data_IF_773879159769
#
_entry.id   IF_773879159769
#
_cell.length_a   1.000
_cell.length_b   1.000
_cell.length_c   1.000
_cell.angle_alpha   90.00
_cell.angle_beta   90.00
_cell.angle_gamma   90.00
#
_symmetry.space_group_name_H-M   'P 1'
#
loop_
_entity.id
_entity.type
_entity.pdbx_description
1 polymer ?
#
# COMPACT_ATOMS: atom_id res chain seq x y z
N UNK A 1 23.13 -1.20 -16.53
CA UNK A 1 22.15 -0.74 -15.04
C UNK A 1 21.95 0.18 -14.77
N UNK A 2 22.27 1.24 -14.59
CA UNK A 2 22.34 2.89 -14.34
C UNK A 2 21.01 3.25 -15.35
N UNK A 3 21.17 2.97 -16.18
CA UNK A 3 20.54 3.14 -17.59
C UNK A 3 18.98 2.64 -17.81
N UNK A 4 18.83 1.20 -16.91
CA UNK A 4 17.64 0.81 -17.15
C UNK A 4 16.46 1.30 -16.13
N UNK A 5 17.48 1.44 -14.87
CA UNK A 5 16.49 2.20 -13.44
C UNK A 5 15.59 3.48 -14.06
N UNK A 6 16.93 4.34 -14.59
CA UNK A 6 16.44 5.26 -15.61
C UNK A 6 15.41 5.66 -16.27
N UNK A 7 14.81 4.36 -16.96
CA UNK A 7 14.19 4.09 -18.51
C UNK A 7 12.52 4.10 -16.93
N UNK A 8 13.03 2.65 -16.05
CA UNK A 8 11.74 2.45 -15.59
C UNK A 8 11.31 3.71 -14.53
N UNK A 9 12.22 4.87 -13.86
CA UNK A 9 11.76 6.16 -13.72
C UNK A 9 11.29 6.81 -14.39
N UNK A 10 11.81 7.09 -15.75
CA UNK A 10 11.05 7.80 -16.62
C UNK A 10 9.71 7.24 -17.18
N UNK A 11 9.23 6.23 -17.03
CA UNK A 11 8.46 5.54 -17.63
C UNK A 11 7.33 5.97 -16.43
N UNK A 12 7.21 5.97 -15.32
CA UNK A 12 6.58 6.24 -13.78
C UNK A 12 6.39 7.58 -13.44
N UNK A 13 7.38 8.72 -14.24
CA UNK A 13 7.36 9.39 -14.17
C UNK A 13 6.25 10.68 -15.19
N UNK A 14 6.63 10.19 -16.38
CA UNK A 14 5.74 9.94 -17.28
C UNK A 14 4.23 10.02 -17.07
N UNK A 15 3.91 9.03 -16.09
CA UNK A 15 2.43 8.83 -15.17
C UNK A 15 2.18 9.17 -14.23
N UNK A 16 3.02 10.43 -13.52
CA UNK A 16 3.03 11.43 -12.66
C UNK A 16 3.75 10.88 -10.94
N UNK A 17 4.55 9.41 -10.89
CA UNK A 17 4.68 9.11 -10.17
C UNK A 17 6.14 9.08 -9.85
N UNK A 18 6.48 9.25 -8.97
CA UNK A 18 7.82 9.77 -8.34
C UNK A 18 8.70 8.60 -7.31
N UNK A 19 7.63 8.09 -6.89
CA UNK A 19 8.47 7.45 -5.54
C UNK A 19 8.38 6.01 -6.28
N UNK A 20 9.56 5.21 -6.98
CA UNK A 20 9.96 4.27 -7.01
C UNK A 20 11.78 3.96 -6.17
N UNK A 21 11.19 2.69 -5.84
CA UNK A 21 12.00 1.87 -4.94
C UNK A 21 12.42 0.29 -5.44
N UNK A 22 13.49 -0.40 -5.21
CA UNK A 22 13.55 -1.25 -5.47
C UNK A 22 13.93 -2.38 -4.07
N UNK A 23 13.63 -3.78 -3.86
CA UNK A 23 14.12 -4.86 -3.30
C UNK A 23 14.85 -6.18 -3.94
N UNK A 24 15.72 -6.11 -3.59
CA UNK A 24 16.12 -7.68 -4.16
C UNK A 24 15.22 -8.89 -3.82
N UNK A 25 14.95 -9.49 -4.66
CA UNK A 25 14.11 -10.64 -4.76
C UNK A 25 14.23 -11.92 -3.76
N UNK A 26 15.47 -12.16 -3.09
CA UNK A 26 15.69 -13.01 -2.34
C UNK A 26 15.49 -12.38 -0.68
N UNK A 27 14.94 -11.49 -0.71
CA UNK A 27 15.05 -10.74 0.91
C UNK A 27 13.92 -11.10 1.57
N UNK A 28 12.58 -11.64 0.96
CA UNK A 28 11.54 -12.32 1.02
C UNK A 28 11.98 -13.54 1.91
N UNK A 29 13.06 -14.29 1.33
CA UNK A 29 13.60 -15.73 1.72
C UNK A 29 14.30 -15.19 3.01
N UNK A 30 15.21 -14.07 3.61
CA UNK A 30 15.67 -13.92 4.46
C UNK A 30 15.87 -12.70 5.24
N UNK A 31 14.92 -11.58 5.07
CA UNK A 31 14.22 -10.78 6.24
C UNK A 31 13.40 -11.74 6.95
N UNK A 32 14.49 -11.38 8.63
CA UNK A 32 13.23 -12.83 9.38
C UNK A 32 11.95 -11.93 9.82
N UNK A 33 11.64 -10.34 9.50
CA UNK A 33 9.87 -9.99 9.73
C UNK A 33 9.58 -10.54 8.10
N UNK A 34 10.18 -10.44 7.46
CA UNK A 34 8.98 -11.20 6.01
C UNK A 34 9.47 -12.31 6.16
N UNK A 35 9.96 -12.66 5.83
CA UNK A 35 10.61 -14.84 6.14
C UNK A 35 9.47 -15.20 7.02
N UNK A 36 9.12 -14.66 8.36
CA UNK A 36 8.13 -15.41 9.09
C UNK A 36 7.15 -15.01 9.01
N UNK A 37 6.46 -14.43 7.87
CA UNK A 37 4.74 -13.58 7.67
C UNK A 37 4.66 -13.97 6.36
N UNK A 38 5.49 -14.64 5.11
CA UNK A 38 5.39 -14.17 4.01
C UNK A 38 5.39 -15.83 3.69
N UNK A 39 4.92 -16.72 3.39
CA UNK A 39 4.76 -18.21 3.29
C UNK A 39 5.62 -18.25 1.66
N UNK A 40 5.94 -19.01 0.98
CA UNK A 40 6.91 -19.32 -0.01
C UNK A 40 6.32 -19.35 -1.51
N UNK A 41 4.71 -19.62 -1.17
CA UNK A 41 4.11 -19.18 -2.68
C UNK A 41 3.65 -17.76 -2.65
N UNK A 42 3.88 -16.75 -1.85
CA UNK A 42 3.48 -15.24 -2.25
C UNK A 42 4.72 -14.65 -1.62
N UNK A 43 5.82 -15.46 -2.47
CA UNK A 43 7.27 -14.76 -2.29
C UNK A 43 7.59 -14.49 -4.11
N UNK A 44 8.52 -13.68 -4.16
CA UNK A 44 8.80 -13.19 -5.97
C UNK A 44 9.40 -14.52 -6.31
N UNK A 45 10.23 -15.11 -5.66
CA UNK A 45 10.70 -16.17 -6.13
C UNK A 45 9.87 -17.71 -6.78
N UNK A 46 9.12 -17.68 -6.37
CA UNK A 46 7.53 -18.75 -6.22
C UNK A 46 6.99 -18.56 -7.30
N UNK A 47 6.43 -16.66 -7.84
CA UNK A 47 5.76 -15.95 -8.92
C UNK A 47 6.94 -16.28 -10.03
N UNK A 48 7.76 -15.51 -9.85
CA UNK A 48 8.79 -15.41 -10.89
C UNK A 48 10.03 -16.07 -10.54
N UNK A 49 10.32 -17.32 -11.15
CA UNK A 49 11.92 -18.20 -10.29
C UNK A 49 13.59 -17.22 -10.93
N UNK A 50 12.92 -16.67 -12.03
CA UNK A 50 14.07 -15.86 -12.69
C UNK A 50 14.38 -14.65 -12.47
N UNK A 51 13.61 -14.16 -10.89
CA UNK A 51 13.63 -13.15 -10.23
C UNK A 51 14.62 -12.66 -9.60
N UNK A 52 15.52 -11.07 -10.14
CA UNK A 52 16.24 -10.93 -8.87
C UNK A 52 16.09 -9.25 -8.08
N UNK A 53 15.33 -9.00 -8.54
CA UNK A 53 14.41 -7.41 -8.13
C UNK A 53 13.41 -7.61 -8.18
N UNK A 54 12.91 -6.64 -7.40
CA UNK A 54 11.05 -6.60 -7.46
C UNK A 54 11.07 -4.72 -7.16
N UNK A 55 10.86 -4.44 -8.38
CA UNK A 55 10.42 -2.69 -8.44
C UNK A 55 8.43 -2.32 -7.69
N UNK A 56 9.30 -1.38 -6.74
CA UNK A 56 7.74 -0.92 -6.36
C UNK A 56 7.73 0.66 -6.53
N UNK A 57 6.51 0.78 -6.65
CA UNK A 57 6.18 2.23 -7.28
C UNK A 57 4.68 2.13 -5.94
N UNK A 58 4.90 3.93 -5.52
CA UNK A 58 4.35 4.60 -4.16
C UNK A 58 3.68 6.27 -4.98
N UNK A 59 2.23 5.70 -4.74
CA UNK A 59 1.18 6.98 -5.63
C UNK A 59 1.01 7.25 -3.95
N UNK A 60 1.14 9.19 -3.74
CA UNK A 60 0.56 9.43 -2.14
C UNK A 60 -0.97 9.87 -2.24
N UNK A 61 -1.82 9.81 -1.67
CA UNK A 61 -3.09 9.90 -1.51
C UNK A 61 -2.94 11.19 -1.21
N UNK A 62 -4.37 11.93 -1.79
CA UNK A 62 -4.44 13.24 -1.80
C UNK A 62 -5.04 13.72 -0.32
N UNK A 63 -4.45 14.28 0.75
CA UNK A 63 -4.82 14.37 1.84
C UNK A 63 -6.19 14.84 2.30
N UNK A 64 -6.65 16.07 1.30
CA UNK A 64 -7.86 16.46 1.55
C UNK A 64 -9.11 15.59 1.20
N UNK A 65 -9.14 14.94 0.25
CA UNK A 65 -9.99 13.72 -0.20
C UNK A 65 -10.15 12.75 1.24
N UNK A 66 -8.73 12.17 1.18
CA UNK A 66 -8.74 11.14 2.00
C UNK A 66 -9.33 11.82 3.90
N UNK A 67 -9.36 12.92 4.57
CA UNK A 67 -10.23 13.50 5.48
C UNK A 67 -11.61 13.34 5.09
N UNK A 68 -12.24 12.79 4.50
CA UNK A 68 -13.39 12.87 4.68
C UNK A 68 -13.56 11.08 4.53
N UNK A 69 -12.61 10.47 4.49
CA UNK A 69 -12.36 8.71 4.35
C UNK A 69 -13.56 8.63 5.92
N UNK A 70 -14.44 7.59 5.98
CA UNK A 70 -14.93 6.79 4.84
C UNK A 70 -16.38 7.79 3.96
N UNK A 71 -15.85 8.08 2.44
CA UNK A 71 -17.00 8.63 2.18
C UNK A 71 -16.96 7.73 0.35
N UNK A 72 -17.73 8.62 -0.56
CA UNK A 72 -17.55 8.19 -1.87
C UNK A 72 -16.44 9.00 -2.53
N UNK A 73 -16.12 10.21 -1.79
CA UNK A 73 -14.91 10.98 -2.55
C UNK A 73 -13.74 10.35 -2.31
N UNK A 74 -13.27 9.48 -0.91
CA UNK A 74 -12.36 9.05 -0.82
C UNK A 74 -12.54 7.51 -1.35
N UNK A 75 -13.44 7.02 -1.65
CA UNK A 75 -13.73 5.90 -2.70
C UNK A 75 -13.32 5.79 -3.71
N UNK A 76 -13.74 6.87 -4.64
CA UNK A 76 -13.20 7.69 -5.91
C UNK A 76 -11.77 7.77 -6.32
N UNK A 77 -11.49 8.36 -5.33
CA UNK A 77 -9.88 8.54 -4.96
C UNK A 77 -9.24 6.84 -4.90
N UNK A 78 -9.41 6.17 -3.65
CA UNK A 78 -8.97 5.00 -4.29
C UNK A 78 -8.85 4.35 -5.67
N UNK A 79 -10.17 3.93 -6.33
CA UNK A 79 -10.24 3.18 -7.37
C UNK A 79 -9.66 3.87 -8.34
N UNK A 80 -9.61 5.17 -8.35
CA UNK A 80 -8.44 6.11 -9.68
C UNK A 80 -6.96 5.92 -9.18
N UNK A 81 -6.92 5.93 -8.09
CA UNK A 81 -5.21 5.99 -7.89
C UNK A 81 -4.98 4.04 -8.32
N UNK A 82 -5.59 3.31 -8.08
CA UNK A 82 -5.59 1.95 -8.23
C UNK A 82 -5.48 1.51 -9.40
N UNK A 83 -6.31 2.16 -10.51
CA UNK A 83 -6.24 2.27 -11.59
C UNK A 83 -4.76 2.73 -12.42
N UNK A 84 -4.43 3.85 -11.82
CA UNK A 84 -2.95 4.32 -11.82
C UNK A 84 -1.95 3.37 -12.00
N UNK A 85 -1.68 3.08 -10.74
CA UNK A 85 -1.01 2.13 -10.48
C UNK A 85 -1.02 0.86 -11.12
N UNK A 86 -2.10 0.18 -11.45
CA UNK A 86 -2.03 -0.81 -12.26
C UNK A 86 -1.54 -0.90 -13.72
N UNK A 87 -2.12 0.49 -14.24
CA UNK A 87 -1.70 0.79 -15.61
C UNK A 87 -0.06 0.99 -15.47
N UNK A 88 0.63 1.70 -14.70
CA UNK A 88 2.06 2.23 -14.37
C UNK A 88 2.81 0.98 -14.17
N UNK A 89 1.99 -0.25 -13.33
CA UNK A 89 2.72 -1.50 -13.30
C UNK A 89 3.29 -2.23 -14.42
N UNK A 90 2.20 -2.18 -15.05
CA UNK A 90 1.79 -3.36 -16.45
C UNK A 90 3.17 -2.19 -17.67
N UNK A 91 2.83 -1.29 -17.65
CA UNK A 91 3.93 -0.04 -18.61
C UNK A 91 5.14 -0.48 -17.84
N UNK A 92 5.71 -0.20 -17.24
CA UNK A 92 7.17 -1.03 -16.67
C UNK A 92 7.46 -2.54 -16.78
N UNK A 93 6.30 -3.13 -16.55
CA UNK A 93 6.68 -4.82 -16.79
C UNK A 93 7.01 -4.59 -18.34
N UNK A 94 6.30 -4.36 -19.36
CA UNK A 94 5.97 -3.88 -20.81
C UNK A 94 7.62 -3.36 -21.16
N UNK A 95 7.99 -2.48 -20.27
CA UNK A 95 9.17 -1.63 -20.59
C UNK A 95 10.46 -2.35 -20.56
N UNK A 96 10.71 -2.98 -19.00
CA UNK A 96 11.46 -4.44 -19.01
C UNK A 96 11.77 -5.74 -20.09
N UNK A 97 10.23 -5.96 -20.66
CA UNK A 97 10.20 -6.62 -21.43
C UNK A 97 11.05 -6.34 -22.98
N UNK A 98 10.30 -5.38 -22.99
CA UNK A 98 11.53 -4.72 -24.30
C UNK A 98 12.96 -4.58 -24.05
N UNK A 99 13.40 -4.50 -23.11
CA UNK A 99 14.82 -4.70 -22.75
C UNK A 99 15.34 -5.80 -22.58
N UNK A 100 14.18 -6.93 -22.76
CA UNK A 100 14.56 -8.36 -22.74
C UNK A 100 14.84 -9.14 -21.41
N UNK A 101 14.71 -8.20 -20.07
CA UNK A 101 13.79 -9.16 -18.96
C UNK A 101 13.02 -9.78 -18.71
N UNK A 102 12.34 -10.50 -18.24
CA UNK A 102 11.26 -11.35 -17.84
C UNK A 102 10.82 -10.13 -16.73
N UNK A 103 9.47 -9.84 -16.36
CA UNK A 103 9.24 -8.79 -15.68
C UNK A 103 7.51 -9.51 -15.66
N UNK A 104 6.86 -9.19 -14.40
CA UNK A 104 5.33 -9.37 -14.31
C UNK A 104 4.82 -8.66 -13.48
N UNK A 105 3.58 -7.68 -13.58
CA UNK A 105 2.94 -6.92 -12.21
C UNK A 105 2.24 -7.57 -11.50
N UNK A 106 2.55 -7.63 -10.52
CA UNK A 106 1.27 -7.29 -9.70
C UNK A 106 0.14 -6.92 -9.34
N UNK A 107 -0.96 -7.19 -9.61
CA UNK A 107 -2.32 -6.74 -9.25
C UNK A 107 -2.51 -5.76 -8.09
N UNK A 108 -2.68 -4.75 -8.40
CA UNK A 108 -2.66 -4.23 -6.80
C UNK A 108 -4.14 -4.26 -5.75
N UNK A 109 -5.12 -5.23 -6.42
CA UNK A 109 -5.76 -6.27 -5.72
C UNK A 109 -5.65 -7.89 -6.22
N UNK A 110 -5.30 -8.86 -5.51
CA UNK A 110 -5.06 -10.40 -6.14
C UNK A 110 -6.36 -11.32 -5.41
N UNK A 111 -7.76 -10.86 -5.15
CA UNK A 111 -8.34 -11.34 -4.45
C UNK A 111 -9.73 -11.16 -4.96
N UNK A 112 -11.06 -12.04 -5.22
CA UNK A 112 -12.34 -12.25 -5.73
C UNK A 112 -13.10 -11.50 -4.96
N UNK A 113 -12.89 -9.69 -4.63
CA UNK A 113 -13.45 -9.17 -4.16
C UNK A 113 -13.89 -9.32 -2.59
N UNK A 114 -14.76 -8.70 -1.58
CA UNK A 114 -15.46 -9.03 -0.27
C UNK A 114 -15.37 -10.31 -0.48
N UNK A 115 -16.17 -11.07 -1.40
CA UNK A 115 -16.41 -12.61 -0.95
C UNK A 115 -15.31 -13.49 -1.04
N UNK A 116 -14.35 -13.38 -1.90
CA UNK A 116 -12.80 -13.70 -1.44
C UNK A 116 -12.13 -13.53 -0.62
N UNK A 117 -11.71 -12.31 -0.05
CA UNK A 117 -11.18 -12.09 1.14
C UNK A 117 -11.65 -12.54 2.77
N UNK A 118 -12.99 -12.89 2.49
CA UNK A 118 -14.05 -13.33 3.85
C UNK A 118 -13.17 -14.80 3.59
N UNK A 119 -12.94 -15.31 2.64
CA UNK A 119 -12.45 -17.20 2.37
C UNK A 119 -10.80 -16.96 2.41
N UNK A 120 -10.01 -16.33 1.90
CA UNK A 120 -8.82 -15.90 1.98
C UNK A 120 -8.22 -14.31 2.38
N UNK A 121 -7.86 -14.52 3.93
CA UNK A 121 -8.04 -12.62 4.42
C UNK A 121 -6.28 -11.95 3.53
N UNK A 122 -6.14 -12.50 2.74
CA UNK A 122 -4.56 -11.93 1.91
C UNK A 122 -4.65 -12.02 0.75
N UNK A 123 -4.13 -11.29 -0.39
CA UNK A 123 -3.40 -11.23 -1.73
C UNK A 123 -2.53 -12.06 -1.29
N UNK A 124 -2.62 -12.52 -2.95
CA UNK A 124 -1.27 -13.98 -3.01
C UNK A 124 0.08 -12.96 -2.92
N UNK A 125 0.30 -11.92 -2.49
CA UNK A 125 1.49 -10.95 -2.34
C UNK A 125 1.35 -9.74 -2.04
N UNK A 126 2.02 -9.65 -1.47
CA UNK A 126 2.18 -8.70 -0.44
C UNK A 126 2.91 -7.05 -0.36
N UNK A 127 2.68 -6.51 -1.14
CA UNK A 127 2.92 -4.67 -1.37
C UNK A 127 3.41 -4.09 -0.38
N UNK A 128 2.58 -4.02 0.94
CA UNK A 128 3.40 -3.55 2.07
C UNK A 128 4.59 -4.16 2.77
N UNK A 129 4.62 -5.34 2.51
CA UNK A 129 6.28 -5.83 2.43
C UNK A 129 7.30 -5.95 1.65
N UNK A 130 6.81 -6.03 0.29
CA UNK A 130 7.75 -5.25 -0.81
C UNK A 130 8.27 -3.62 -0.58
N UNK A 131 7.08 -2.83 -0.28
CA UNK A 131 8.04 -1.46 0.22
C UNK A 131 8.75 -1.48 1.51
N UNK A 132 8.31 -2.58 2.21
CA UNK A 132 8.77 -2.13 3.42
C UNK A 132 10.68 -2.70 3.08
N UNK A 133 10.72 -4.00 2.20
CA UNK A 133 12.53 -4.35 2.08
C UNK A 133 13.19 -2.96 0.76
N UNK A 134 12.01 -2.39 -0.05
CA UNK A 134 12.63 -1.52 -0.53
C UNK A 134 13.12 -0.45 -0.13
N UNK A 135 13.05 -0.33 0.78
CA UNK A 135 13.61 0.67 1.67
C UNK A 135 12.43 2.60 1.73
N UNK A 136 11.14 1.78 1.52
CA UNK A 136 9.95 3.01 1.28
C UNK A 136 9.33 3.78 2.95
N UNK A 137 9.72 3.21 3.73
CA UNK A 137 9.16 3.19 5.05
C UNK A 137 9.02 2.03 6.16
N UNK A 138 8.26 1.98 7.19
CA UNK A 138 8.54 1.13 8.24
C UNK A 138 7.31 0.90 8.43
N UNK A 139 6.49 0.18 9.00
CA UNK A 139 5.55 -0.88 9.53
C UNK A 139 5.29 0.44 10.69
N UNK A 140 3.74 0.55 10.88
CA UNK A 140 3.16 1.29 11.69
C UNK A 140 1.84 0.29 13.20
N UNK A 141 1.68 0.95 13.72
CA UNK A 141 1.05 0.08 14.74
C UNK A 141 -0.48 -0.28 14.19
N UNK A 142 -0.94 0.58 13.30
CA UNK A 142 -2.30 0.29 12.23
C UNK A 142 -1.84 -0.65 10.96
N UNK A 143 -0.30 -1.59 10.80
CA UNK A 143 0.19 -2.33 9.70
C UNK A 143 0.36 -1.53 8.77
N UNK A 144 0.37 -0.56 8.33
CA UNK A 144 0.21 0.29 7.47
C UNK A 144 1.77 0.70 7.20
N UNK A 145 2.24 0.77 5.72
CA UNK A 145 3.76 0.95 5.32
C UNK A 145 3.77 3.04 6.00
N UNK A 146 4.60 3.41 6.66
CA UNK A 146 4.65 4.98 7.13
C UNK A 146 5.93 5.05 6.35
N UNK A 147 5.83 6.00 4.93
CA UNK A 147 6.49 6.89 4.58
C UNK A 147 7.06 8.41 5.41
N UNK A 148 8.10 8.67 5.48
CA UNK A 148 9.10 9.65 5.74
C UNK A 148 7.91 10.80 5.31
N UNK A 149 7.35 11.09 4.13
CA UNK A 149 7.23 12.46 3.54
C UNK A 149 5.82 12.09 3.99
N UNK A 150 4.99 11.24 3.62
CA UNK A 150 3.43 10.96 3.65
C UNK A 150 2.77 9.85 4.34
N UNK A 151 3.84 9.65 5.14
CA UNK A 151 2.81 8.52 6.27
C UNK A 151 2.38 7.23 5.88
N UNK A 152 1.05 6.65 6.07
CA UNK A 152 0.31 5.89 5.38
C UNK A 152 -0.61 6.22 4.40
N UNK A 153 -0.04 7.16 3.90
CA UNK A 153 -1.12 7.95 2.86
C UNK A 153 -0.45 7.35 1.42
N UNK A 154 0.07 5.87 2.11
CA UNK A 154 0.69 5.94 0.25
C UNK A 154 -0.12 4.74 -0.30
N UNK A 155 -0.58 4.56 -1.56
CA UNK A 155 -0.71 2.68 -2.28
C UNK A 155 0.60 2.89 -3.40
N UNK A 156 0.77 1.18 -3.06
CA UNK A 156 1.86 0.79 -3.64
C UNK A 156 1.55 -0.25 -4.90
N UNK A 157 2.01 -0.74 -5.88
CA UNK A 157 2.14 -1.72 -6.68
C UNK A 157 3.83 -2.24 -7.06
N UNK A 158 3.36 -3.31 -6.95
CA UNK A 158 4.95 -4.27 -7.34
C UNK A 158 5.29 -4.80 -8.46
N UNK A 159 6.14 -4.85 -9.10
CA UNK A 159 6.90 -5.48 -10.55
C UNK A 159 8.00 -6.40 -10.38
N UNK A 160 7.63 -7.37 -10.64
CA UNK A 160 8.80 -8.74 -10.11
C UNK A 160 9.76 -9.02 -11.37
N UNK A 161 10.87 -8.99 -11.41
CA UNK A 161 11.77 -8.94 -12.75
C UNK A 161 13.28 -9.63 -12.53
N UNK A 162 13.45 -10.64 -14.10
CA UNK A 162 14.65 -10.97 -13.98
C UNK A 162 15.60 -10.29 -13.85
N UNK A 163 15.21 -8.77 -14.11
CA UNK A 163 16.41 -7.19 -13.85
C UNK A 163 16.96 -7.47 -12.80
N UNK A 164 18.19 -7.20 -13.02
CA UNK A 164 19.34 -7.29 -11.73
C UNK A 164 19.63 -5.52 -11.38
N UNK A 165 18.51 -4.90 -10.02
CA UNK A 165 18.44 -3.42 -10.23
C UNK A 165 19.10 -3.37 -8.94
N UNK A 166 19.39 -1.86 -8.75
CA UNK A 166 20.56 -1.79 -7.50
C UNK A 166 19.16 -1.53 -6.20
N UNK A 167 19.17 -2.04 -4.68
CA UNK A 167 18.04 -2.81 -3.93
C UNK A 167 18.76 -1.65 -2.61
N UNK A 168 18.10 -1.02 -1.81
CA UNK A 168 18.35 0.28 -0.88
C UNK A 168 18.16 -1.33 0.32
N UNK A 169 17.52 -2.03 0.68
CA UNK A 169 16.95 -2.85 1.64
C UNK A 169 15.95 -1.93 2.43
N UNK A 170 15.70 -2.36 4.02
CA UNK A 170 14.98 -1.87 4.78
C UNK A 170 15.60 -0.22 5.30
N UNK A 171 14.64 0.48 5.79
CA UNK A 171 14.57 1.68 6.33
C UNK A 171 15.21 0.95 8.09
N UNK A 172 16.25 1.79 8.88
CA UNK A 172 16.43 1.11 10.26
C UNK A 172 15.64 1.93 10.70
N UNK A 173 14.96 3.19 10.50
CA UNK A 173 14.75 4.14 11.70
C UNK A 173 13.13 3.61 11.48
N UNK A 174 12.17 3.37 12.96
CA UNK A 174 11.01 3.35 12.82
C UNK A 174 10.36 4.81 13.26
N UNK A 175 9.81 4.82 12.10
CA UNK A 175 8.43 6.06 11.58
C UNK A 175 7.15 6.10 12.84
N UNK A 176 6.91 5.25 12.94
CA UNK A 176 5.83 4.98 14.53
C UNK A 176 6.07 5.85 15.54
N UNK A 177 5.24 7.09 15.78
CA UNK A 177 5.61 7.42 17.17
C UNK A 177 4.78 7.17 18.26
N UNK A 178 4.07 6.01 17.91
CA UNK A 178 3.55 4.97 18.86
C UNK A 178 2.06 5.78 19.56
N UNK A 179 1.33 7.08 19.19
CA UNK A 179 0.35 7.63 19.48
C UNK A 179 -1.18 7.19 19.79
N UNK A 180 -1.11 5.93 19.23
CA UNK A 180 -2.44 5.14 18.95
C UNK A 180 -3.42 6.08 18.19
N UNK A 181 -3.62 7.05 18.07
CA UNK A 181 -5.02 7.55 17.09
C UNK A 181 -5.25 7.01 15.95
N UNK A 182 -4.54 6.23 15.30
CA UNK A 182 -5.05 5.27 14.59
C UNK A 182 -5.97 3.95 15.43
N UNK A 183 -5.61 3.13 16.23
CA UNK A 183 -6.48 2.04 17.04
C UNK A 183 -7.63 3.33 17.68
N UNK A 184 -7.46 4.51 18.33
CA UNK A 184 -8.80 5.25 18.43
C UNK A 184 -9.59 5.18 17.55
N UNK A 185 -9.62 5.27 16.31
CA UNK A 185 -10.32 5.82 15.33
C UNK A 185 -10.95 4.71 14.56
N UNK A 186 -10.33 3.75 14.89
CA UNK A 186 -10.97 2.55 14.22
C UNK A 186 -12.39 1.69 14.45
N UNK A 187 -13.12 2.07 13.77
CA UNK A 187 -14.49 1.72 14.03
C UNK A 187 -14.72 0.33 14.19
N UNK A 188 -13.72 -0.42 13.31
CA UNK A 188 -14.18 -2.28 14.06
C UNK A 188 -13.45 -2.66 15.32
N UNK A 189 -12.37 -1.59 15.46
CA UNK A 189 -11.68 -1.90 16.50
C UNK A 189 -10.34 -3.08 16.06
N UNK A 190 -10.20 -3.11 15.53
CA UNK A 190 -9.32 -3.82 14.75
C UNK A 190 -7.75 -3.98 14.66
N UNK A 191 -7.55 -2.70 15.22
CA UNK A 191 -6.25 -2.38 15.35
C UNK A 191 -6.05 -2.79 16.90
N UNK A 192 -4.66 -3.49 17.34
CA UNK A 192 -3.99 -3.44 18.62
C UNK A 192 -3.18 -2.25 19.00
N UNK A 193 -2.75 -2.54 20.28
CA UNK A 193 -1.87 -1.63 21.17
C UNK A 193 -0.51 -1.94 21.01
N UNK A 194 0.07 -2.85 20.28
CA UNK A 194 1.63 -3.39 20.16
C UNK A 194 1.82 -2.61 18.29
N UNK A 195 3.06 -2.51 18.39
CA UNK A 195 3.71 -2.34 16.66
C UNK A 195 3.92 -3.66 16.06
N UNK A 196 3.77 -3.72 14.66
CA UNK A 196 3.86 -4.76 13.98
C UNK A 196 5.36 -5.38 14.25
N UNK A 197 6.26 -6.25 14.34
CA UNK A 197 4.99 -7.77 13.92
C UNK A 197 4.43 -8.05 15.32
N UNK A 198 4.34 -7.79 16.03
CA UNK A 198 4.31 -8.23 17.63
C UNK A 198 2.18 -7.89 17.93
N UNK A 199 2.14 -7.18 16.98
CA UNK A 199 0.71 -7.27 17.04
C UNK A 199 -0.22 -7.07 15.17
N UNK A 200 -0.86 -7.56 14.76
CA UNK A 200 -1.24 -8.09 13.50
C UNK A 200 -2.89 -6.97 13.62
N UNK A 201 -3.27 -6.65 12.88
CA UNK A 201 -4.73 -5.99 12.48
C UNK A 201 -5.88 -7.67 12.43
N UNK A 202 -6.42 -7.23 13.47
CA UNK A 202 -8.13 -8.21 13.43
C UNK A 202 -8.70 -8.23 12.01
N UNK A 203 -8.43 -9.30 10.85
CA UNK A 203 -8.68 -8.67 9.58
C UNK A 203 -10.17 -9.02 9.59
N UNK A 204 -10.84 -10.01 10.19
CA UNK A 204 -12.25 -10.04 10.22
C UNK A 204 -13.05 -8.51 10.21
N UNK A 205 -12.74 -8.53 11.46
CA UNK A 205 -12.97 -6.63 12.02
C UNK A 205 -12.97 -5.88 11.24
N UNK A 206 -11.49 -5.98 10.77
CA UNK A 206 -11.58 -4.55 9.08
C UNK A 206 -12.46 -4.88 7.94
N UNK A 207 -12.45 -6.15 7.86
CA UNK A 207 -13.54 -6.69 6.62
C UNK A 207 -15.15 -6.39 7.00
N UNK A 208 -15.15 -6.82 8.22
CA UNK A 208 -16.45 -6.71 8.26
C UNK A 208 -17.03 -5.33 8.27
N UNK A 209 -16.36 -4.21 8.87
CA UNK A 209 -16.91 -2.50 8.75
C UNK A 209 -16.64 -2.39 7.26
N UNK A 210 -15.44 -3.33 5.92
CA UNK A 210 -15.50 -2.83 4.90
C UNK A 210 -16.85 -3.45 3.86
N UNK A 211 -17.34 -4.26 4.60
CA UNK A 211 -19.03 -5.04 4.07
C UNK A 211 -20.12 -4.29 4.32
N UNK A 212 -19.92 -3.85 5.30
CA UNK A 212 -20.97 -2.66 5.80
C UNK A 212 -20.84 -1.59 4.57
N UNK A 213 -19.90 -0.75 4.31
CA UNK A 213 -19.61 0.65 3.73
C UNK A 213 -19.52 -0.05 2.44
N UNK A 214 -19.30 -1.35 2.05
CA UNK A 214 -19.82 -1.78 0.34
C UNK A 214 -20.86 -2.12 -0.27
N UNK A 215 -21.60 -2.63 1.09
CA UNK A 215 -23.31 -2.41 0.93
C UNK A 215 -23.86 -1.13 0.86
N UNK A 216 -22.79 -0.09 0.96
CA UNK A 216 -23.30 1.04 0.73
C UNK A 216 -22.81 2.03 -0.53
N UNK A 217 -21.99 0.92 -0.74
CA UNK A 217 -21.07 1.78 -2.28
C UNK A 217 -19.78 3.21 -1.96
N UNK A 218 -19.37 2.64 -0.53
CA UNK A 218 -18.76 3.75 0.04
C UNK A 218 -17.21 3.27 0.42
N UNK A 219 -16.84 1.47 0.29
CA UNK A 219 -15.63 1.35 0.91
C UNK A 219 -14.22 1.87 -0.31
N UNK A 220 -13.45 1.89 0.23
CA UNK A 220 -12.97 1.20 1.93
C UNK A 220 -13.16 2.02 2.75
N UNK A 221 -12.38 2.54 3.87
CA UNK A 221 -13.31 2.81 4.97
C UNK A 221 -11.68 3.89 5.82
N UNK A 222 -9.96 3.58 5.09
CA UNK A 222 -9.22 4.98 5.19
C UNK A 222 -8.99 5.16 6.46
N UNK A 223 -9.91 5.10 7.68
CA UNK A 223 -9.84 5.70 9.12
C UNK A 223 -8.64 5.97 9.91
N UNK A 224 -7.59 4.69 9.88
CA UNK A 224 -6.78 4.74 10.72
C UNK A 224 -5.03 5.01 9.87
N UNK A 225 -5.23 5.41 8.32
CA UNK A 225 -4.67 5.85 7.59
C UNK A 225 -4.41 7.69 7.85
N UNK A 226 -5.86 8.08 7.78
CA UNK A 226 -6.15 9.29 7.23
C UNK A 226 -5.82 9.98 8.99
N UNK A 227 -6.03 9.65 9.91
CA UNK A 227 -5.80 9.82 11.35
C UNK A 227 -4.26 10.01 11.76
N UNK A 228 -3.46 9.32 11.00
CA UNK A 228 -2.17 9.05 11.13
C UNK A 228 -1.20 10.65 11.03
N UNK A 229 -0.49 11.07 12.30
CA UNK A 229 0.24 12.42 12.48
C UNK A 229 1.21 12.06 11.53
N UNK A 230 2.02 11.03 11.40
CA UNK A 230 3.20 10.66 10.47
C UNK A 230 2.87 11.45 9.26
N UNK A 231 3.90 11.88 8.40
CA UNK A 231 4.35 12.62 7.24
C UNK A 231 3.16 13.58 7.03
N UNK A 232 2.16 14.40 8.36
CA UNK A 232 1.40 15.53 7.75
C UNK A 232 2.17 16.72 8.12
N UNK A 233 2.27 17.90 7.96
CA UNK A 233 2.77 19.03 7.89
C UNK A 233 1.12 19.99 8.43
N UNK A 234 1.41 20.99 9.22
CA UNK A 234 0.06 22.14 9.65
C UNK A 234 -0.48 22.46 8.14
N UNK A 235 0.47 22.65 6.87
CA UNK A 235 -0.05 23.03 5.88
C UNK A 235 -0.85 22.20 5.32
N UNK A 236 -1.12 21.38 5.77
CA UNK A 236 -1.79 20.25 4.85
C UNK A 236 -3.02 20.75 5.00
N UNK A 237 -4.03 20.35 3.41
CA UNK A 237 -5.41 20.57 2.82
C UNK A 237 -6.04 20.26 3.48
N UNK A 238 -7.22 20.96 5.03
CA UNK A 238 -8.35 19.71 5.08
C UNK A 238 -9.66 20.84 4.60
N UNK A 239 -10.30 19.91 4.46
CA UNK A 239 -11.44 20.28 4.34
C UNK A 239 -12.38 20.90 5.25
N UNK A 240 -13.43 22.06 5.22
CA UNK A 240 -14.36 22.55 5.83
C UNK A 240 -14.83 21.03 6.93
N UNK A 241 -15.36 21.51 7.97
CA UNK A 241 -16.36 21.05 8.62
C UNK A 241 -18.07 20.91 8.19
N UNK A 242 -17.87 21.62 7.58
CA UNK A 242 -19.49 21.64 6.54
C UNK A 242 -19.35 20.95 5.39
N UNK A 243 -18.05 20.95 4.69
CA UNK A 243 -17.71 20.07 3.59
C UNK A 243 -17.88 18.57 4.07
N UNK A 244 -17.17 18.40 4.98
CA UNK A 244 -17.12 16.70 5.48
C UNK A 244 -18.43 16.46 5.55
N UNK A 245 -19.36 16.85 6.25
CA UNK A 245 -20.40 16.45 6.96
C UNK A 245 -21.46 16.36 5.64
N UNK A 246 -21.29 17.34 4.68
CA UNK A 246 -21.58 17.10 3.50
C UNK A 246 -21.74 15.86 2.69
N UNK A 247 -20.37 15.41 2.27
CA UNK A 247 -19.51 14.69 1.82
C UNK A 247 -19.47 13.14 2.16
N UNK A 248 -19.89 13.44 3.88
CA UNK A 248 -20.20 12.13 5.08
C UNK A 248 -21.91 11.28 4.85
N UNK A 249 -22.68 12.54 4.35
CA UNK A 249 -23.95 12.37 4.77
C UNK A 249 -24.50 11.04 4.74
N UNK A 250 -24.27 10.33 3.54
CA UNK A 250 -24.73 8.99 3.20
C UNK A 250 -23.44 7.96 4.19
N UNK A 251 -23.20 8.14 4.90
CA UNK A 251 -22.09 7.14 5.56
C UNK A 251 -22.37 7.17 6.68
N UNK A 252 -23.26 7.87 7.61
CA UNK A 252 -24.51 7.82 8.79
C UNK A 252 -25.62 7.08 8.51
N UNK A 253 -26.31 7.87 7.56
CA UNK A 253 -27.89 6.98 6.93
C UNK A 253 -27.80 5.94 7.15
N UNK A 254 -28.55 5.61 8.60
CA UNK A 254 -29.33 4.43 8.97
C UNK A 254 -30.93 3.98 8.32
#
# INVERSE_FOLDING_TARGET
MNDLMGRIKDVARAMGITDVSVADASDWGTDPLVSSRIAVPGRPLSILPAAKSVVVIGVPLQKAILATAPSIYYKSLYDTVNILLDQAGERIALELGAEGFDAVYVPRDGYHGLAGLKMYQSAFFSHRHAAYLAGMGTFGINNAILTPDHGPRMRFTSIITSAELPSVGPMKREFCIKCRKCTKACPGEAIGDKPYPESVVRKERCLEVSAELAAKGISPCGRCIAVCPVGRDNSDPVPTDAAIAEIRKYVKNR
#
